data_IF_041818587574
#
_entry.id   IF_041818587574
#
_cell.length_a   1.000
_cell.length_b   1.000
_cell.length_c   1.000
_cell.angle_alpha   90.00
_cell.angle_beta   90.00
_cell.angle_gamma   90.00
#
_symmetry.space_group_name_H-M   'P 1'
#
loop_
_entity.id
_entity.type
_entity.pdbx_description
1 polymer ?
#
# COMPACT_ATOMS: atom_id res chain seq x y z
N UNK A 1 22.15 -31.39 -58.31
CA UNK A 1 22.24 -32.51 -56.60
C UNK A 1 22.66 -31.14 -56.01
N UNK A 2 21.54 -30.70 -55.48
CA UNK A 2 21.12 -29.36 -54.54
C UNK A 2 21.53 -29.57 -53.50
N UNK A 3 22.82 -29.08 -52.74
CA UNK A 3 23.08 -29.30 -51.17
C UNK A 3 22.03 -28.48 -50.26
N UNK A 4 21.68 -29.19 -49.10
CA UNK A 4 20.74 -28.10 -48.70
C UNK A 4 21.81 -27.43 -47.41
N UNK A 5 21.34 -26.16 -47.47
CA UNK A 5 22.19 -25.39 -46.62
C UNK A 5 21.42 -25.34 -45.50
N UNK A 6 21.80 -26.18 -44.23
CA UNK A 6 21.51 -26.22 -42.56
C UNK A 6 21.95 -24.91 -42.36
N UNK A 7 20.85 -23.74 -42.30
CA UNK A 7 20.92 -22.77 -41.32
C UNK A 7 20.98 -23.40 -39.66
N UNK A 8 22.00 -23.52 -39.18
CA UNK A 8 21.89 -23.69 -37.66
C UNK A 8 21.98 -22.38 -36.81
N UNK A 9 20.88 -22.21 -36.25
CA UNK A 9 20.34 -21.13 -35.33
C UNK A 9 21.13 -21.27 -34.76
N UNK A 10 22.06 -19.80 -34.67
CA UNK A 10 23.31 -19.84 -33.35
C UNK A 10 22.23 -18.68 -32.49
N UNK A 11 21.82 -19.67 -31.44
CA UNK A 11 21.22 -19.12 -29.93
C UNK A 11 23.05 -19.01 -29.12
N UNK A 12 23.45 -17.34 -29.63
CA UNK A 12 24.66 -17.40 -28.84
C UNK A 12 24.79 -17.38 -27.80
N UNK A 13 25.03 -18.48 -26.87
CA UNK A 13 25.31 -18.60 -25.07
C UNK A 13 25.88 -17.58 -24.32
N UNK A 14 26.18 -16.45 -24.95
CA UNK A 14 26.84 -15.36 -24.66
C UNK A 14 26.14 -14.46 -23.74
N UNK A 15 24.38 -14.70 -24.54
CA UNK A 15 24.25 -13.16 -24.39
C UNK A 15 22.86 -13.83 -23.20
N UNK A 16 22.78 -14.80 -22.67
CA UNK A 16 21.97 -15.14 -21.82
C UNK A 16 22.54 -14.71 -20.10
N UNK A 17 23.80 -14.48 -19.91
CA UNK A 17 24.05 -13.83 -18.47
C UNK A 17 24.51 -12.31 -18.56
N UNK A 18 24.06 -11.68 -19.98
CA UNK A 18 23.88 -10.20 -19.60
C UNK A 18 22.60 -9.96 -19.94
N UNK A 19 21.48 -10.62 -20.22
CA UNK A 19 20.24 -10.30 -20.24
C UNK A 19 19.55 -10.37 -18.91
N UNK A 20 20.21 -11.67 -18.12
CA UNK A 20 20.28 -11.72 -16.68
C UNK A 20 20.49 -10.65 -16.07
N UNK A 21 21.74 -10.28 -15.88
CA UNK A 21 22.19 -8.89 -15.20
C UNK A 21 20.64 -7.64 -15.29
N UNK A 22 20.69 -7.49 -16.74
CA UNK A 22 20.10 -6.61 -17.50
C UNK A 22 18.66 -6.52 -16.61
N UNK A 23 17.96 -7.53 -16.51
CA UNK A 23 16.64 -8.11 -15.76
C UNK A 23 16.98 -7.24 -14.19
N UNK A 24 17.97 -8.07 -13.54
CA UNK A 24 18.25 -8.12 -12.08
C UNK A 24 18.67 -6.42 -11.87
N UNK A 25 19.12 -5.67 -12.55
CA UNK A 25 19.86 -4.28 -12.70
C UNK A 25 17.79 -3.65 -12.61
N UNK A 26 17.07 -3.48 -13.34
CA UNK A 26 15.83 -3.01 -13.89
C UNK A 26 15.33 -3.66 -12.37
N UNK A 27 14.69 -4.52 -11.63
CA UNK A 27 14.14 -4.98 -10.36
C UNK A 27 14.76 -4.02 -9.59
N UNK A 28 15.82 -4.14 -9.34
CA UNK A 28 16.62 -3.68 -8.38
C UNK A 28 16.10 -1.93 -8.22
N UNK A 29 16.21 -1.78 -9.14
CA UNK A 29 16.11 -0.32 -9.12
C UNK A 29 14.50 0.67 -9.17
N UNK A 30 13.81 -0.69 -9.95
CA UNK A 30 12.29 -0.33 -9.12
C UNK A 30 12.17 -0.53 -7.91
N UNK A 31 12.31 -1.20 -7.43
CA UNK A 31 12.52 -1.82 -5.76
C UNK A 31 12.92 -0.55 -5.02
N UNK A 32 14.07 -0.01 -5.48
CA UNK A 32 14.83 1.18 -4.73
C UNK A 32 13.97 2.47 -5.34
N UNK A 33 13.58 2.23 -6.12
CA UNK A 33 12.71 3.87 -6.02
C UNK A 33 11.53 3.51 -5.94
N UNK A 34 10.38 2.47 -5.98
CA UNK A 34 8.96 2.29 -5.12
C UNK A 34 9.79 2.49 -3.22
N UNK A 35 10.19 1.90 -2.99
CA UNK A 35 10.37 2.84 -1.63
C UNK A 35 11.19 4.02 -1.15
N UNK A 36 12.05 4.31 -1.91
CA UNK A 36 12.28 6.19 -2.29
C UNK A 36 11.01 6.80 -2.25
N UNK A 37 10.20 6.07 -3.23
CA UNK A 37 8.74 7.61 -3.38
C UNK A 37 7.69 6.92 -2.07
N UNK A 38 7.86 6.14 -1.68
CA UNK A 38 7.06 5.38 -1.11
C UNK A 38 7.64 5.97 0.60
N UNK A 39 8.59 6.27 0.85
CA UNK A 39 9.13 7.24 2.15
C UNK A 39 8.62 8.54 2.07
N UNK A 40 9.03 9.35 0.71
CA UNK A 40 8.45 10.47 0.90
C UNK A 40 7.02 10.88 0.71
N UNK A 41 5.94 9.76 -0.09
CA UNK A 41 4.63 9.91 0.21
C UNK A 41 4.09 9.70 1.98
N UNK A 42 4.37 8.74 2.08
CA UNK A 42 4.72 8.64 3.60
C UNK A 42 4.53 10.02 4.43
N UNK A 43 5.84 10.52 4.23
CA UNK A 43 6.50 11.69 4.80
C UNK A 43 5.39 13.02 5.12
N UNK A 44 5.18 12.99 3.33
CA UNK A 44 4.22 14.19 3.04
C UNK A 44 2.60 13.89 3.21
N UNK A 45 2.39 12.46 3.28
CA UNK A 45 0.70 12.73 4.03
C UNK A 45 0.70 12.57 5.17
N UNK A 46 2.16 12.07 6.10
CA UNK A 46 2.05 12.28 7.69
C UNK A 46 2.25 13.90 8.04
N UNK A 47 3.20 14.74 7.21
CA UNK A 47 2.68 15.99 7.41
C UNK A 47 1.60 16.54 7.66
N UNK A 48 0.79 16.20 6.24
CA UNK A 48 -0.51 16.69 6.01
C UNK A 48 -1.50 16.38 6.80
N UNK A 49 -1.65 15.16 7.44
CA UNK A 49 -2.13 14.77 8.55
C UNK A 49 -2.21 15.85 9.48
N UNK A 50 -1.07 15.75 9.88
CA UNK A 50 -0.55 16.58 11.31
C UNK A 50 -0.95 18.05 11.17
N UNK A 51 -0.65 18.87 9.72
CA UNK A 51 -1.47 20.15 9.68
C UNK A 51 -2.75 20.05 9.74
N UNK A 52 -3.72 19.24 9.11
CA UNK A 52 -5.33 18.93 9.00
C UNK A 52 -5.66 18.66 10.33
N UNK A 53 -5.03 18.17 11.24
CA UNK A 53 -5.01 17.62 12.69
C UNK A 53 -5.25 19.17 13.72
N UNK A 54 -4.29 19.81 13.62
CA UNK A 54 -3.63 20.89 14.09
C UNK A 54 -4.54 22.13 14.17
N UNK A 55 -4.87 22.38 12.37
CA UNK A 55 -5.90 23.14 11.88
C UNK A 55 -7.17 22.94 12.22
N UNK A 56 -7.79 22.04 13.05
CA UNK A 56 -9.44 21.42 13.63
C UNK A 56 -9.70 21.32 12.24
N UNK A 57 -9.44 20.85 10.91
CA UNK A 57 -10.21 21.03 10.17
C UNK A 57 -11.32 19.57 10.08
N UNK A 58 -12.02 19.71 9.20
CA UNK A 58 -13.21 18.66 9.26
C UNK A 58 -13.08 17.59 8.49
N UNK A 59 -13.86 16.82 8.58
CA UNK A 59 -13.80 15.73 7.77
C UNK A 59 -14.57 15.73 6.76
N UNK A 60 -13.77 15.22 4.99
CA UNK A 60 -14.58 15.37 3.98
C UNK A 60 -16.00 14.60 4.30
N UNK A 61 -15.75 13.86 5.03
CA UNK A 61 -16.99 12.83 4.83
C UNK A 61 -17.01 11.65 3.63
N UNK A 62 -17.75 10.84 4.08
CA UNK A 62 -17.72 9.10 2.87
C UNK A 62 -17.91 9.73 1.64
N UNK A 63 -18.73 10.08 1.29
CA UNK A 63 -18.88 10.40 -0.81
C UNK A 63 -17.35 10.84 -1.20
N UNK A 64 -17.24 12.31 -0.48
CA UNK A 64 -16.15 12.80 -0.87
C UNK A 64 -14.52 12.45 -0.49
N UNK A 65 -14.53 11.58 0.67
CA UNK A 65 -13.82 10.86 0.76
C UNK A 65 -13.45 9.41 -0.15
N UNK A 66 -14.46 9.15 -0.56
CA UNK A 66 -14.35 7.64 -1.44
C UNK A 66 -14.15 8.49 -3.09
N UNK A 67 -14.91 9.39 -3.05
CA UNK A 67 -14.29 10.03 -5.00
C UNK A 67 -13.55 10.68 -5.15
N UNK A 68 -12.55 11.17 -3.80
CA UNK A 68 -11.31 11.30 -3.92
C UNK A 68 -10.84 10.27 -3.97
N UNK A 69 -10.29 9.61 -3.31
CA UNK A 69 -9.59 8.27 -3.34
C UNK A 69 -9.65 7.37 -5.09
N UNK A 70 -10.85 7.20 -4.88
CA UNK A 70 -10.87 6.37 -6.58
C UNK A 70 -10.39 7.00 -7.63
N UNK A 71 -10.98 8.47 -7.45
CA UNK A 71 -11.00 9.84 -9.01
C UNK A 71 -9.36 9.77 -8.75
N UNK A 72 -8.47 10.19 -7.58
CA UNK A 72 -6.91 10.09 -7.52
C UNK A 72 -5.99 8.74 -8.07
N UNK A 73 -6.95 7.77 -7.27
CA UNK A 73 -5.89 6.72 -7.90
C UNK A 73 -5.99 6.39 -9.34
N UNK A 74 -7.91 6.52 -9.92
CA UNK A 74 -7.50 6.21 -11.65
C UNK A 74 -6.54 7.33 -12.40
N UNK A 75 -6.49 8.24 -11.54
CA UNK A 75 -6.17 9.54 -12.29
C UNK A 75 -4.67 9.17 -12.05
N UNK A 76 -4.01 8.51 -11.17
CA UNK A 76 -2.64 7.83 -10.59
C UNK A 76 -2.14 7.01 -11.88
N UNK A 77 -3.07 5.84 -11.87
CA UNK A 77 -2.81 5.23 -12.96
C UNK A 77 -2.91 5.08 -14.36
N UNK A 78 -3.55 6.41 -14.63
CA UNK A 78 -3.89 6.39 -15.87
C UNK A 78 -2.52 7.41 -16.08
N UNK A 79 -2.05 8.16 -15.91
CA UNK A 79 -0.45 8.75 -15.38
C UNK A 79 0.45 8.37 -15.01
N UNK A 80 1.08 7.09 -14.60
CA UNK A 80 2.12 6.22 -14.31
C UNK A 80 3.10 6.50 -15.01
N UNK A 81 2.86 6.48 -16.47
CA UNK A 81 4.35 6.41 -17.46
C UNK A 81 4.78 8.07 -17.81
N UNK A 82 3.80 8.62 -17.01
CA UNK A 82 4.61 10.31 -17.51
C UNK A 82 4.85 11.10 -16.36
N UNK A 83 5.74 12.36 -16.29
CA UNK A 83 5.99 13.02 -15.24
C UNK A 83 5.15 13.21 -14.65
N UNK A 84 3.68 13.53 -14.80
CA UNK A 84 2.71 13.78 -13.74
C UNK A 84 1.67 12.56 -13.08
N UNK A 85 2.64 11.76 -13.13
CA UNK A 85 2.76 10.72 -12.18
C UNK A 85 3.02 10.63 -10.99
N UNK A 86 3.74 11.10 -10.77
CA UNK A 86 4.47 11.70 -9.68
C UNK A 86 3.97 12.46 -9.22
N UNK A 87 3.32 13.60 -9.49
CA UNK A 87 2.30 14.70 -8.74
C UNK A 87 0.61 14.01 -8.57
N UNK A 88 0.16 13.21 -9.26
CA UNK A 88 -1.00 12.49 -9.05
C UNK A 88 -0.67 11.63 -7.69
N UNK A 89 0.41 10.85 -7.73
CA UNK A 89 0.73 10.58 -6.21
C UNK A 89 0.70 11.20 -5.04
N UNK A 90 1.38 12.30 -4.80
CA UNK A 90 1.54 13.40 -3.91
C UNK A 90 0.49 14.13 -4.11
N UNK A 91 -0.43 14.20 -5.18
CA UNK A 91 -2.16 14.84 -4.74
C UNK A 91 -3.21 13.52 -4.32
N UNK A 92 -3.01 12.34 -4.33
CA UNK A 92 -3.25 10.71 -3.64
C UNK A 92 -2.91 10.79 -2.23
N UNK A 93 -1.95 11.04 -2.10
CA UNK A 93 -1.00 10.40 -1.17
C UNK A 93 -1.37 12.05 0.20
N UNK A 94 -1.27 13.06 -0.20
CA UNK A 94 -1.72 14.40 0.52
C UNK A 94 -2.86 14.10 0.85
N UNK A 95 -4.08 13.88 -0.56
CA UNK A 95 -5.43 13.63 0.09
C UNK A 95 -5.82 12.69 1.25
N UNK A 96 -5.41 11.34 1.28
CA UNK A 96 -5.22 10.78 2.36
C UNK A 96 -4.93 10.87 3.54
N UNK A 97 -3.61 11.58 3.41
CA UNK A 97 -3.14 12.27 4.71
C UNK A 97 -4.38 13.74 5.11
N UNK A 98 -5.24 14.20 4.16
CA UNK A 98 -5.69 15.31 4.96
C UNK A 98 -7.08 14.73 5.61
N UNK A 99 -7.52 13.17 5.22
CA UNK A 99 -8.70 12.39 5.79
C UNK A 99 -8.06 11.86 6.55
N UNK A 100 -6.97 11.88 7.11
CA UNK A 100 -6.38 10.99 8.16
C UNK A 100 -6.50 11.95 9.59
N UNK A 101 -6.02 12.92 9.03
CA UNK A 101 -5.77 14.28 9.99
C UNK A 101 -6.98 14.17 11.30
N UNK A 102 -7.94 14.52 10.86
CA UNK A 102 -9.29 14.64 11.73
C UNK A 102 -9.66 13.55 12.50
N UNK A 103 -9.14 12.18 12.33
CA UNK A 103 -9.14 11.23 12.85
C UNK A 103 -8.63 11.02 13.54
N UNK A 104 -7.10 11.28 13.36
CA UNK A 104 -6.06 11.46 14.47
C UNK A 104 -6.08 12.76 15.81
N UNK A 105 -6.69 13.30 14.85
CA UNK A 105 -7.18 14.54 15.81
C UNK A 105 -8.62 14.11 17.10
N UNK A 106 -9.00 13.37 16.67
CA UNK A 106 -9.96 12.65 17.36
C UNK A 106 -9.18 11.65 18.87
N UNK A 107 -8.66 10.79 18.14
CA UNK A 107 -7.55 9.50 18.95
C UNK A 107 -6.53 10.48 19.85
N UNK A 108 -6.09 11.45 19.93
CA UNK A 108 -5.51 12.56 20.40
C UNK A 108 -5.97 13.66 21.19
N UNK A 109 -7.30 13.40 21.41
CA UNK A 109 -8.49 14.11 22.42
C UNK A 109 -8.64 13.04 23.54
N UNK A 110 -8.57 11.92 23.39
CA UNK A 110 -8.58 10.85 24.28
C UNK A 110 -7.39 10.49 25.27
N UNK A 111 -7.62 10.15 26.75
CA UNK A 111 -6.52 10.48 28.29
C UNK A 111 -5.27 9.39 27.16
N UNK A 112 -5.35 8.40 26.10
CA UNK A 112 -4.36 7.81 25.93
C UNK A 112 -3.89 8.00 24.70
N UNK A 113 -4.19 9.11 24.11
CA UNK A 113 -4.57 9.12 22.70
C UNK A 113 -3.19 9.31 22.13
N UNK A 114 -1.95 9.68 22.50
CA UNK A 114 -0.79 10.13 21.72
C UNK A 114 -0.36 8.88 22.20
N UNK A 115 -0.22 8.17 22.95
CA UNK A 115 0.49 6.44 23.05
C UNK A 115 -0.50 5.73 22.07
N UNK A 116 -2.08 5.67 21.82
CA UNK A 116 -2.58 4.85 20.75
C UNK A 116 -1.65 5.36 19.50
N UNK A 117 -1.66 6.61 19.01
CA UNK A 117 -1.20 6.87 17.76
C UNK A 117 0.53 6.34 17.66
N UNK A 118 0.64 6.37 18.72
CA UNK A 118 2.55 6.46 18.28
C UNK A 118 2.70 5.07 18.38
N UNK A 119 2.07 4.24 19.35
CA UNK A 119 1.75 2.71 19.20
C UNK A 119 1.14 1.75 17.45
N UNK A 120 0.04 2.31 16.89
CA UNK A 120 -0.31 2.25 15.78
C UNK A 120 0.93 2.41 14.61
N UNK A 121 1.49 3.59 14.82
CA UNK A 121 2.62 3.37 13.87
C UNK A 121 3.94 2.77 14.13
N UNK A 122 3.78 2.72 15.68
CA UNK A 122 5.20 1.87 15.36
C UNK A 122 5.42 0.15 15.19
N UNK A 123 3.88 -0.17 15.86
CA UNK A 123 3.47 -1.78 15.12
C UNK A 123 3.59 -1.66 13.43
N UNK A 124 3.05 -0.39 12.99
CA UNK A 124 3.02 -0.68 11.05
C UNK A 124 4.07 -0.09 10.79
N UNK A 125 5.09 0.74 11.32
CA UNK A 125 6.18 0.28 10.93
C UNK A 125 7.41 -0.61 10.85
N UNK A 126 6.86 -1.18 12.25
CA UNK A 126 7.65 -2.58 12.32
C UNK A 126 7.34 -3.70 11.34
N UNK A 127 5.90 -3.94 11.17
CA UNK A 127 5.37 -4.60 10.24
C UNK A 127 5.82 -4.27 8.86
N UNK A 128 5.59 -3.73 8.28
CA UNK A 128 6.28 -2.78 6.93
C UNK A 128 7.40 -3.32 6.92
N UNK A 129 8.28 -3.25 7.59
CA UNK A 129 9.70 -3.95 7.35
C UNK A 129 10.48 -4.56 7.49
N UNK A 130 9.37 -5.57 8.61
CA UNK A 130 9.78 -7.66 8.60
C UNK A 130 9.14 -7.69 7.59
N UNK A 131 7.92 -7.41 7.41
CA UNK A 131 7.07 -8.26 6.15
C UNK A 131 7.58 -7.88 4.71
N UNK A 132 8.67 -6.66 4.37
CA UNK A 132 9.05 -6.39 3.64
C UNK A 132 10.58 -7.15 3.26
N UNK A 133 11.38 -7.55 4.76
CA UNK A 133 12.53 -7.86 4.48
C UNK A 133 11.81 -9.85 4.57
N UNK A 134 10.84 -10.45 5.03
CA UNK A 134 10.53 -11.70 4.69
C UNK A 134 10.55 -11.93 3.63
N UNK A 135 9.41 -10.49 2.76
CA UNK A 135 9.00 -11.04 1.48
C UNK A 135 10.41 -11.30 0.38
N UNK A 136 11.68 -10.60 0.92
CA UNK A 136 13.26 -10.60 -0.16
C UNK A 136 13.58 -12.30 0.05
N UNK A 137 13.50 -12.72 1.22
CA UNK A 137 13.97 -13.64 1.54
C UNK A 137 13.19 -15.13 0.85
N UNK A 138 12.44 -15.22 1.33
CA UNK A 138 11.20 -16.11 1.00
C UNK A 138 10.83 -16.50 -0.21
N UNK A 139 10.78 -17.72 -1.03
CA UNK A 139 10.43 -17.94 -2.15
C UNK A 139 9.21 -17.75 -2.71
N UNK A 140 8.76 -17.22 -3.93
CA UNK A 140 7.94 -16.76 -4.60
C UNK A 140 6.52 -17.51 -4.00
N UNK A 141 5.46 -17.23 -3.68
CA UNK A 141 4.23 -17.85 -3.38
C UNK A 141 3.96 -17.93 -4.64
N UNK A 142 2.68 -18.78 -5.09
CA UNK A 142 1.95 -19.03 -6.43
C UNK A 142 1.22 -17.48 -6.51
N UNK A 143 1.91 -16.24 -6.58
CA UNK A 143 1.61 -14.82 -7.29
C UNK A 143 0.43 -14.89 -7.79
N UNK A 144 -0.14 -15.73 -8.38
CA UNK A 144 -1.65 -15.93 -9.06
C UNK A 144 -2.95 -16.41 -8.11
N UNK A 145 -2.52 -16.91 -7.52
CA UNK A 145 -3.77 -17.72 -6.35
C UNK A 145 -3.76 -16.56 -5.08
N UNK A 146 -2.63 -16.16 -4.92
CA UNK A 146 -2.12 -14.88 -3.40
C UNK A 146 -2.89 -14.03 -3.89
N UNK A 147 -2.52 -13.24 -5.33
CA UNK A 147 -3.13 -11.76 -5.44
C UNK A 147 -4.76 -11.95 -5.58
N UNK A 148 -5.02 -13.61 -5.79
CA UNK A 148 -6.33 -13.46 -6.24
C UNK A 148 -7.43 -13.51 -5.14
N UNK A 149 -6.49 -13.79 -4.08
CA UNK A 149 -6.91 -14.07 -2.53
C UNK A 149 -7.13 -13.22 -1.83
N UNK A 150 -5.79 -11.75 -1.94
CA UNK A 150 -5.72 -10.77 -1.53
C UNK A 150 -6.87 -9.90 -2.10
N UNK A 151 -7.36 -9.80 -2.98
CA UNK A 151 -7.74 -8.53 -4.23
C UNK A 151 -9.48 -9.33 -3.74
N UNK A 152 -9.66 -10.25 -3.81
CA UNK A 152 -11.28 -10.88 -3.42
C UNK A 152 -11.50 -10.49 -1.49
N UNK A 153 -9.95 -10.74 -0.67
CA UNK A 153 -9.99 -10.27 0.59
C UNK A 153 -10.39 -9.21 1.10
N UNK A 154 -9.87 -8.08 0.45
CA UNK A 154 -9.98 -6.29 0.21
C UNK A 154 -11.54 -6.36 0.03
N UNK A 155 -11.89 -6.73 -1.54
CA UNK A 155 -13.08 -6.10 -1.85
C UNK A 155 -14.60 -6.81 -1.07
N UNK A 156 -14.09 -7.65 -0.49
CA UNK A 156 -15.50 -8.24 0.63
C UNK A 156 -14.93 -7.28 1.87
N UNK A 157 -13.53 -7.48 2.46
CA UNK A 157 -13.34 -6.36 3.48
C UNK A 157 -13.91 -4.85 3.51
N UNK A 158 -13.83 -4.63 2.41
CA UNK A 158 -14.37 -2.84 2.07
C UNK A 158 -15.51 -2.95 2.13
N UNK A 159 -16.62 -3.83 1.25
CA UNK A 159 -17.61 -4.13 1.16
C UNK A 159 -18.41 -4.15 2.88
N UNK A 160 -17.97 -4.88 3.27
CA UNK A 160 -18.21 -5.07 4.85
C UNK A 160 -18.11 -3.77 5.76
N UNK A 161 -17.00 -2.89 5.64
CA UNK A 161 -16.43 -1.86 6.20
C UNK A 161 -17.55 -0.54 5.62
N UNK A 162 -18.38 -0.89 4.34
CA UNK A 162 -19.20 0.06 3.97
C UNK A 162 -20.61 -0.27 4.55
N UNK A 163 -20.80 -1.61 4.77
CA UNK A 163 -22.03 -2.03 5.45
C UNK A 163 -21.98 -1.70 6.97
N UNK A 164 -20.77 -2.14 7.29
CA UNK A 164 -20.23 -1.37 8.63
C UNK A 164 -20.79 0.19 8.92
N UNK A 165 -20.60 1.01 8.29
CA UNK A 165 -20.84 2.29 8.36
C UNK A 165 -22.55 2.57 8.38
N UNK A 166 -22.83 1.87 7.24
CA UNK A 166 -24.34 2.18 6.70
C UNK A 166 -25.16 1.74 7.72
N UNK A 167 -25.12 0.88 8.51
CA UNK A 167 -25.90 -0.11 9.18
C UNK A 167 -25.80 0.41 10.52
N UNK A 168 -24.56 1.12 11.01
CA UNK A 168 -23.68 1.69 12.84
C UNK A 168 -23.56 0.33 13.42
N UNK A 169 -22.99 -0.48 12.94
CA UNK A 169 -22.67 -1.91 13.81
C UNK A 169 -21.26 -2.13 14.01
N UNK A 170 -21.11 -1.16 15.42
CA UNK A 170 -19.39 -0.90 15.46
C UNK A 170 -18.67 -2.42 15.53
N UNK A 171 -19.21 -3.29 16.32
CA UNK A 171 -18.49 -4.90 16.55
C UNK A 171 -18.40 -5.57 14.71
N UNK A 172 -19.05 -4.98 13.62
CA UNK A 172 -18.56 -4.95 12.50
C UNK A 172 -17.24 -4.65 11.86
N UNK A 173 -17.00 -3.24 12.40
CA UNK A 173 -16.25 -2.07 12.26
C UNK A 173 -14.60 -3.06 12.84
N UNK A 174 -14.66 -3.62 13.91
CA UNK A 174 -14.15 -4.08 14.54
C UNK A 174 -13.13 -5.40 13.20
N UNK A 175 -14.06 -6.31 13.49
CA UNK A 175 -13.80 -7.09 12.68
C UNK A 175 -13.49 -7.17 11.50
N UNK A 176 -14.16 -6.40 10.61
CA UNK A 176 -13.17 -5.64 9.26
C UNK A 176 -11.78 -5.18 9.62
N UNK A 177 -11.69 -4.25 10.71
CA UNK A 177 -10.38 -3.82 10.82
C UNK A 177 -9.03 -4.91 11.37
N UNK A 178 -10.05 -6.29 12.02
CA UNK A 178 -8.59 -7.12 12.07
C UNK A 178 -8.45 -7.65 10.71
N UNK A 179 -9.53 -7.64 9.84
CA UNK A 179 -9.19 -8.29 7.90
C UNK A 179 -8.58 -7.63 7.34
N UNK A 180 -8.77 -6.05 7.52
CA UNK A 180 -7.27 -5.41 7.03
C UNK A 180 -6.11 -5.78 8.01
N UNK A 181 -5.71 -5.59 8.70
CA UNK A 181 -4.50 -5.33 9.30
C UNK A 181 -4.08 -7.05 8.20
N UNK A 182 -4.67 -7.75 8.59
CA UNK A 182 -4.26 -9.57 8.14
C UNK A 182 -3.54 -9.25 5.96
N UNK A 183 -5.09 -9.26 5.44
CA UNK A 183 -4.98 -8.42 4.22
C UNK A 183 -3.75 -7.36 3.83
N UNK A 184 -3.86 -6.41 4.60
CA UNK A 184 -2.62 -5.62 4.30
C UNK A 184 -0.99 -5.89 4.59
N UNK A 185 -1.04 -6.50 5.62
CA UNK A 185 0.08 -7.38 5.82
C UNK A 185 0.71 -8.72 4.43
N UNK A 186 -0.41 -9.29 4.44
CA UNK A 186 -0.48 -9.58 2.92
C UNK A 186 -0.21 -9.63 2.01
N UNK A 187 -0.87 -7.95 1.54
CA UNK A 187 -0.37 -7.09 0.08
C UNK A 187 1.06 -6.88 0.12
N UNK A 188 1.77 -6.12 1.52
CA UNK A 188 2.65 -5.83 1.44
C UNK A 188 3.76 -7.11 1.22
N UNK A 189 3.85 -8.27 1.43
CA UNK A 189 4.66 -9.54 1.30
C UNK A 189 4.48 -9.51 -0.31
N UNK A 190 2.76 -9.51 -0.97
CA UNK A 190 2.36 -9.85 -2.43
C UNK A 190 3.34 -8.86 -3.38
N UNK A 191 3.48 -7.30 -2.98
CA UNK A 191 3.29 -6.05 -3.75
C UNK A 191 5.12 -6.20 -3.64
N UNK A 192 6.05 -6.71 -2.69
CA UNK A 192 6.95 -6.62 -2.46
C UNK A 192 7.98 -7.51 -3.62
N UNK A 193 7.01 -9.10 -3.58
CA UNK A 193 7.66 -10.17 -4.23
C UNK A 193 7.07 -10.04 -5.51
N UNK A 194 5.96 -9.46 -5.88
CA UNK A 194 5.77 -8.53 -7.32
C UNK A 194 6.80 -8.11 -7.91
N UNK A 195 7.41 -7.28 -7.63
CA UNK A 195 8.41 -6.01 -7.84
C UNK A 195 9.46 -7.06 -7.47
N UNK A 196 9.83 -7.35 -6.82
CA UNK A 196 11.57 -8.58 -6.80
C UNK A 196 10.99 -9.63 -8.18
N UNK A 197 9.99 -10.45 -8.50
CA UNK A 197 9.81 -11.30 -9.65
C UNK A 197 9.59 -10.48 -10.77
N UNK A 198 9.57 -9.03 -10.81
CA UNK A 198 9.23 -8.56 -12.74
C UNK A 198 8.10 -8.41 -12.78
N UNK A 199 7.19 -8.53 -11.72
CA UNK A 199 5.56 -8.36 -11.85
C UNK A 199 4.91 -7.44 -12.20
N UNK A 200 5.82 -6.38 -11.13
CA UNK A 200 5.06 -4.93 -11.41
C UNK A 200 6.44 -4.48 -11.53
N UNK A 201 6.42 -3.60 -13.08
CA UNK A 201 7.56 -2.06 -13.31
C UNK A 201 7.28 -0.96 -13.18
N UNK A 202 6.16 -0.91 -12.86
CA UNK A 202 6.11 0.98 -12.79
C UNK A 202 6.20 0.92 -11.05
N UNK A 203 7.19 1.91 -10.96
CA UNK A 203 7.63 2.15 -9.29
C UNK A 203 6.51 3.13 -8.74
N UNK A 204 5.75 3.57 -10.04
CA UNK A 204 4.40 4.52 -9.46
C UNK A 204 3.31 3.86 -8.90
N UNK A 205 3.17 2.99 -9.40
CA UNK A 205 2.19 1.49 -8.77
C UNK A 205 2.64 1.40 -8.07
N UNK A 206 3.37 0.20 -8.03
CA UNK A 206 4.02 -0.31 -6.92
C UNK A 206 3.77 0.69 -5.45
N UNK A 207 4.64 1.86 -5.36
CA UNK A 207 4.32 3.12 -4.50
C UNK A 207 2.95 3.14 -3.83
N UNK A 208 2.07 3.38 -4.68
CA UNK A 208 0.36 3.59 -4.28
C UNK A 208 0.20 2.69 -3.89
N UNK A 209 0.23 0.97 -4.46
CA UNK A 209 -0.04 -0.18 -3.57
C UNK A 209 0.49 0.03 -2.44
N UNK A 210 1.96 0.02 -2.54
CA UNK A 210 2.55 -0.41 -1.07
C UNK A 210 2.22 1.05 0.47
N UNK A 211 1.61 1.71 -0.42
CA UNK A 211 0.84 3.46 0.56
C UNK A 211 -0.30 2.76 1.16
N UNK A 212 -1.20 2.25 0.36
CA UNK A 212 -2.56 1.82 0.40
C UNK A 212 -2.46 0.68 1.45
N UNK A 213 -1.71 -0.22 1.54
CA UNK A 213 -1.44 -1.16 2.38
C UNK A 213 -1.03 -0.72 3.52
N UNK A 214 0.33 0.57 3.91
CA UNK A 214 0.90 0.83 4.97
C UNK A 214 -0.59 2.00 5.96
N UNK A 215 -0.78 2.90 4.87
CA UNK A 215 -2.10 3.61 5.41
C UNK A 215 -2.96 3.04 6.01
N UNK A 216 -3.65 1.75 5.24
CA UNK A 216 -5.17 1.22 5.95
C UNK A 216 -4.53 0.00 6.91
N UNK A 217 -3.19 -0.31 7.19
CA UNK A 217 -2.45 -1.29 8.25
C UNK A 217 -2.59 -0.58 9.38
N UNK A 218 -2.23 0.87 9.21
CA UNK A 218 -2.07 1.86 10.16
C UNK A 218 -3.58 2.27 10.64
N UNK A 219 -4.29 2.72 9.90
CA UNK A 219 -5.81 3.21 10.51
C UNK A 219 -6.61 1.79 10.93
N UNK A 220 -6.41 0.88 10.63
CA UNK A 220 -7.17 -0.38 11.25
C UNK A 220 -6.83 -1.11 12.57
N UNK A 221 -5.10 -0.72 12.35
CA UNK A 221 -4.30 -0.70 14.25
C UNK A 221 -5.00 0.27 15.13
N UNK A 222 -5.05 1.52 14.54
CA UNK A 222 -5.27 2.86 15.52
C UNK A 222 -7.21 2.28 15.76
N UNK A 223 -7.90 1.92 14.90
CA UNK A 223 -9.15 1.68 15.35
C UNK A 223 -9.09 0.24 16.16
N UNK A 224 -8.31 -0.41 15.47
CA UNK A 224 -8.33 -1.75 16.73
C UNK A 224 -8.14 -1.53 18.66
N UNK A 225 -6.70 -0.50 18.46
CA UNK A 225 -6.01 -0.33 19.59
C UNK A 225 -7.06 1.07 20.36
N UNK A 226 -8.01 1.79 19.52
CA UNK A 226 -8.41 2.75 19.91
C UNK A 226 -9.83 1.99 20.74
N UNK A 227 -10.24 0.91 20.36
CA UNK A 227 -11.97 0.19 20.96
C UNK A 227 -10.96 -0.60 22.29
N UNK A 228 -10.10 -1.04 21.91
CA UNK A 228 -9.26 -1.85 23.27
C UNK A 228 -8.37 -1.21 24.20
N UNK A 229 -7.73 0.00 24.04
CA UNK A 229 -7.35 0.79 24.77
C UNK A 229 -7.81 2.10 25.22
N UNK A 230 -9.39 2.45 24.80
CA UNK A 230 -10.47 3.53 25.79
C UNK A 230 -11.11 3.28 26.56
N UNK A 231 -10.48 1.65 27.17
CA UNK A 231 -11.96 1.50 28.22
C UNK A 231 -11.16 1.36 29.39
N UNK A 232 -9.75 1.95 29.54
CA UNK A 232 -8.62 2.45 30.88
C UNK A 232 -9.01 3.54 31.43
N UNK A 233 -10.12 3.92 31.36
CA UNK A 233 -10.08 5.45 32.57
C UNK A 233 -11.62 5.47 32.94
#
# INVERSE_FOLDING_TARGET
MMNPITVKPQSSSADLPRDAEFVRSAQSAVLRNTYSLLGLTLLFSGVTAMATAALGLPHPGLLLTLAGYFGLLFLTARLRNSGWGLVSVFALTGFMGYTLGPVINAYLAMNNGPALVATAMGITGVAFFGLSAYARVTRAVNMLKFGTFLFVGILTAFTLGLVSIFFNMPALGLAVSGMFVLLMCGLIVYETQNIINGGETNYIMATVTLFVAVFNLFSSLLHLLGFFGGDEG
#
